data_IF_226669000273
#
_entry.id   IF_226669000273
#
_cell.length_a   1.000
_cell.length_b   1.000
_cell.length_c   1.000
_cell.angle_alpha   90.00
_cell.angle_beta   90.00
_cell.angle_gamma   90.00
#
_symmetry.space_group_name_H-M   'P 1'
#
loop_
_entity.id
_entity.type
_entity.pdbx_description
1 polymer ?
#
# COMPACT_ATOMS: atom_id res chain seq x y z
N UNK A 1 7.41 -37.09 -26.24
CA UNK A 1 6.54 -36.03 -25.80
C UNK A 1 7.17 -35.27 -24.91
N UNK A 2 7.83 -33.61 -25.26
CA UNK A 2 8.84 -33.27 -23.74
C UNK A 2 7.61 -32.17 -23.35
N UNK A 3 6.76 -32.86 -22.03
CA UNK A 3 5.97 -31.86 -20.81
C UNK A 3 6.83 -30.47 -20.57
N UNK A 4 6.69 -29.31 -20.97
CA UNK A 4 8.06 -28.55 -20.39
C UNK A 4 7.04 -27.69 -19.74
N UNK A 5 7.81 -27.42 -18.56
CA UNK A 5 7.32 -26.57 -16.73
C UNK A 5 7.38 -25.47 -17.17
N UNK A 6 5.75 -25.43 -16.89
CA UNK A 6 5.14 -23.99 -16.87
C UNK A 6 5.01 -23.42 -15.64
N UNK A 7 5.96 -22.29 -15.23
CA UNK A 7 5.94 -21.71 -14.12
C UNK A 7 4.75 -20.73 -13.99
N UNK A 8 3.93 -20.91 -13.10
CA UNK A 8 2.51 -19.77 -12.69
C UNK A 8 3.64 -18.98 -11.57
N UNK A 9 3.57 -17.67 -11.87
CA UNK A 9 3.99 -16.40 -10.76
C UNK A 9 3.33 -16.30 -9.71
N UNK A 10 3.62 -16.58 -8.68
CA UNK A 10 2.14 -15.99 -7.57
C UNK A 10 2.91 -15.29 -7.13
N UNK A 11 2.32 -14.09 -7.14
CA UNK A 11 2.91 -12.61 -6.39
C UNK A 11 2.00 -12.68 -4.80
N UNK A 12 2.30 -11.93 -4.08
CA UNK A 12 1.71 -11.72 -2.41
C UNK A 12 1.18 -10.38 -3.20
N UNK A 13 -0.58 -10.28 -2.57
CA UNK A 13 -0.88 -9.39 -2.81
C UNK A 13 -0.99 -8.49 -1.55
N UNK A 14 0.09 -7.14 -1.71
CA UNK A 14 0.08 -6.36 -0.47
C UNK A 14 -0.20 -5.62 -0.39
N UNK A 15 -1.54 -5.72 1.11
CA UNK A 15 -2.02 -4.66 1.50
C UNK A 15 -1.61 -3.47 2.57
N UNK A 16 -1.47 -1.79 1.71
CA UNK A 16 -1.18 -1.17 2.30
C UNK A 16 -2.02 -0.05 3.08
N UNK A 17 -2.00 -0.14 4.83
CA UNK A 17 -3.32 0.73 5.10
C UNK A 17 -2.82 1.70 5.36
N UNK A 18 -3.91 2.86 4.93
CA UNK A 18 -3.62 4.56 5.12
C UNK A 18 -4.23 4.65 6.32
N UNK A 19 -3.51 4.96 7.28
CA UNK A 19 -4.10 6.53 8.28
C UNK A 19 -4.66 7.10 8.26
N UNK A 20 -5.44 7.28 9.12
CA UNK A 20 -6.98 7.95 9.13
C UNK A 20 -6.34 9.40 9.67
N UNK A 21 -5.66 9.48 10.88
CA UNK A 21 -5.13 10.75 11.41
C UNK A 21 -4.07 11.51 10.35
N UNK A 22 -3.01 10.09 9.94
CA UNK A 22 -1.92 11.46 8.93
C UNK A 22 -2.12 10.91 7.64
N UNK A 23 -3.22 10.48 6.94
CA UNK A 23 -2.88 9.81 5.93
C UNK A 23 -1.74 9.11 5.13
N UNK A 24 -0.86 8.61 5.95
CA UNK A 24 0.26 8.35 5.11
C UNK A 24 -0.22 6.10 4.96
N UNK A 25 0.59 5.70 4.74
CA UNK A 25 0.49 4.67 4.47
C UNK A 25 1.07 3.79 5.10
N UNK A 26 1.35 2.45 5.50
CA UNK A 26 1.92 1.35 6.67
C UNK A 26 0.93 1.00 8.00
N UNK A 27 0.81 2.42 8.99
CA UNK A 27 0.09 2.06 10.13
C UNK A 27 -1.81 2.22 10.25
N UNK A 28 -1.92 1.77 10.94
CA UNK A 28 -3.39 2.45 11.42
C UNK A 28 -3.20 3.70 12.45
N UNK A 29 -4.80 4.33 12.38
CA UNK A 29 -4.73 5.11 13.61
C UNK A 29 -4.05 5.05 15.16
N UNK A 30 -4.00 3.50 15.39
CA UNK A 30 -4.01 3.12 17.12
C UNK A 30 -2.29 2.64 16.77
N UNK A 31 -1.23 3.12 15.89
CA UNK A 31 0.06 2.83 15.66
C UNK A 31 0.82 4.86 15.42
N UNK A 32 -0.41 5.09 15.06
CA UNK A 32 0.17 6.47 14.43
C UNK A 32 1.12 7.41 15.23
N UNK A 33 2.25 7.57 15.16
CA UNK A 33 3.11 8.47 15.81
C UNK A 33 3.39 10.27 15.09
N UNK A 34 2.13 10.38 14.23
CA UNK A 34 2.13 11.71 13.40
C UNK A 34 1.75 12.97 14.31
N UNK A 35 2.52 14.01 14.74
CA UNK A 35 2.03 15.26 15.07
C UNK A 35 0.61 15.69 14.57
N UNK A 36 0.30 15.72 13.45
CA UNK A 36 -0.86 16.31 12.63
C UNK A 36 -1.64 15.51 12.30
N UNK A 37 -2.68 15.47 12.43
CA UNK A 37 -4.09 15.56 12.63
C UNK A 37 -4.71 15.58 11.69
N UNK A 38 -5.02 15.10 10.51
CA UNK A 38 -6.01 15.17 9.32
C UNK A 38 -7.35 14.65 8.93
N UNK A 39 -7.56 13.58 10.69
CA UNK A 39 -8.78 13.08 10.45
C UNK A 39 -10.20 13.52 9.98
N UNK A 40 -9.98 15.08 9.74
CA UNK A 40 -10.93 16.06 9.01
C UNK A 40 -10.76 16.47 8.19
N UNK A 41 -10.18 15.80 7.68
CA UNK A 41 -10.16 15.86 5.58
C UNK A 41 -10.69 14.71 4.89
N UNK A 42 -11.30 14.70 4.09
CA UNK A 42 -11.62 13.60 3.47
C UNK A 42 -10.76 13.06 2.99
N UNK A 43 -10.75 11.44 2.57
CA UNK A 43 -9.87 10.84 2.29
C UNK A 43 -9.85 10.67 0.51
N UNK A 44 -10.40 11.04 -0.05
CA UNK A 44 -10.99 11.22 -1.57
C UNK A 44 -10.21 12.69 -2.12
N UNK A 45 -10.37 13.61 -1.58
CA UNK A 45 -10.32 14.65 -1.96
C UNK A 45 -8.84 15.96 -1.06
N UNK A 46 -8.84 15.40 0.13
CA UNK A 46 -8.11 16.49 1.01
C UNK A 46 -9.01 17.18 1.43
N UNK A 47 -10.06 17.57 1.13
CA UNK A 47 -11.18 18.83 1.96
C UNK A 47 -11.77 18.44 3.05
N UNK A 48 -11.64 19.46 3.91
CA UNK A 48 -12.48 19.10 5.05
C UNK A 48 -14.06 19.54 4.96
N UNK A 49 -14.84 19.43 5.78
CA UNK A 49 -15.85 19.27 6.27
C UNK A 49 -16.91 18.30 5.53
N UNK A 50 -16.34 17.14 4.93
CA UNK A 50 -17.37 16.11 4.42
C UNK A 50 -16.44 14.95 4.83
N UNK A 51 -17.27 13.90 4.94
CA UNK A 51 -16.31 12.35 4.50
C UNK A 51 -16.77 11.63 3.26
N UNK A 52 -15.88 10.93 3.01
CA UNK A 52 -15.79 10.23 1.69
C UNK A 52 -16.99 9.53 0.59
N UNK A 53 -17.86 9.81 2.02
CA UNK A 53 -19.11 8.75 1.18
C UNK A 53 -20.09 9.92 0.83
N UNK A 54 -20.22 10.99 1.35
CA UNK A 54 -20.63 12.75 0.92
C UNK A 54 -19.68 12.87 -0.18
N UNK A 55 -18.33 13.27 -0.63
CA UNK A 55 -17.48 13.59 -1.28
C UNK A 55 -17.91 13.76 -2.91
N UNK A 56 -18.31 14.75 -3.70
CA UNK A 56 -18.77 15.58 -5.02
C UNK A 56 -17.37 15.31 -4.95
N UNK A 57 -16.40 15.76 -4.88
CA UNK A 57 -15.08 16.43 -5.38
C UNK A 57 -14.41 15.59 -6.11
N UNK A 58 -13.41 15.84 -6.93
CA UNK A 58 -12.82 14.57 -7.46
C UNK A 58 -11.61 13.73 -6.32
N UNK A 59 -10.98 12.70 -6.94
CA UNK A 59 -10.37 12.77 -6.16
C UNK A 59 -8.97 12.66 -6.43
N UNK A 60 -8.16 13.32 -5.47
CA UNK A 60 -6.76 13.79 -5.01
C UNK A 60 -6.03 13.34 -4.59
N UNK A 61 -4.77 12.89 -4.79
CA UNK A 61 -3.98 11.80 -4.02
C UNK A 61 -3.52 13.07 -3.32
N UNK A 62 -3.35 13.10 -1.75
CA UNK A 62 -3.01 14.01 -0.72
C UNK A 62 -1.22 14.00 -0.88
N UNK A 63 -0.58 13.08 -1.73
CA UNK A 63 0.71 13.17 -1.60
C UNK A 63 1.21 13.85 -2.85
N UNK A 64 0.50 14.01 -3.78
CA UNK A 64 0.34 14.42 -5.16
C UNK A 64 0.22 15.75 -5.17
N UNK A 65 -0.98 16.23 -4.38
CA UNK A 65 -1.54 17.46 -3.62
C UNK A 65 -1.79 17.89 -5.19
N UNK A 66 -2.29 17.50 -6.37
CA UNK A 66 -2.44 18.14 -7.80
C UNK A 66 -3.97 17.61 -7.41
N UNK A 67 -4.74 18.72 -7.70
CA UNK A 67 -6.01 18.68 -8.29
C UNK A 67 -5.92 18.08 -9.72
N UNK A 68 -6.78 17.59 -10.44
CA UNK A 68 -6.79 17.48 -12.13
C UNK A 68 -6.10 17.08 -12.77
N UNK A 69 -4.50 17.71 -12.80
CA UNK A 69 -3.63 17.25 -13.48
C UNK A 69 -2.17 16.87 -13.25
N UNK A 70 -1.15 16.47 -14.18
CA UNK A 70 0.11 16.32 -14.80
C UNK A 70 0.62 17.71 -14.00
N UNK A 71 1.67 17.08 -13.37
CA UNK A 71 3.69 17.47 -13.04
C UNK A 71 4.24 16.56 -12.75
N UNK A 72 4.85 16.48 -14.28
CA UNK A 72 6.30 16.23 -13.93
C UNK A 72 6.80 14.29 -14.15
N UNK A 73 6.23 13.53 -12.60
CA UNK A 73 6.92 12.84 -12.56
C UNK A 73 5.54 11.86 -11.73
N UNK A 74 4.49 11.86 -12.72
CA UNK A 74 3.35 11.21 -11.93
C UNK A 74 2.25 10.51 -13.87
N UNK A 75 2.74 9.67 -14.05
CA UNK A 75 2.61 9.35 -15.95
C UNK A 75 0.76 8.86 -15.73
N UNK A 76 -0.09 8.88 -15.10
CA UNK A 76 -1.66 8.30 -14.54
C UNK A 76 -2.12 9.23 -13.99
N UNK A 77 -3.43 9.64 -15.17
CA UNK A 77 -4.30 10.70 -15.08
C UNK A 77 -5.45 9.54 -14.57
N UNK A 78 -6.14 10.14 -13.95
CA UNK A 78 -7.12 9.86 -12.84
C UNK A 78 -6.79 8.44 -11.91
N UNK A 79 -6.03 8.25 -10.95
CA UNK A 79 -6.09 7.72 -10.12
C UNK A 79 -5.96 7.73 -8.64
N UNK A 80 -6.65 6.76 -7.96
CA UNK A 80 -6.53 6.56 -6.63
C UNK A 80 -5.30 6.30 -5.92
N UNK A 81 -5.11 7.35 -5.08
CA UNK A 81 -4.01 6.95 -4.23
C UNK A 81 -3.09 5.57 -3.60
N UNK A 82 -4.82 4.71 -3.50
CA UNK A 82 -4.25 3.10 -3.42
C UNK A 82 -3.97 2.59 -4.41
N UNK A 83 -3.51 2.85 -5.57
CA UNK A 83 -3.05 1.82 -6.78
C UNK A 83 -2.05 1.77 -7.34
N UNK A 84 -1.41 1.00 -7.42
CA UNK A 84 0.05 0.88 -7.54
C UNK A 84 0.55 1.67 -9.47
N UNK A 85 -0.82 2.38 -9.95
CA UNK A 85 -0.63 3.31 -10.69
C UNK A 85 0.22 4.76 -10.35
N UNK A 86 0.00 4.83 -8.57
CA UNK A 86 0.70 5.77 -8.08
C UNK A 86 2.10 5.94 -8.09
N UNK A 87 2.45 6.79 -8.38
CA UNK A 87 4.44 6.35 -8.19
C UNK A 87 4.77 6.12 -6.57
N UNK A 88 4.55 7.22 -5.93
CA UNK A 88 4.49 6.95 -4.38
C UNK A 88 3.92 5.80 -4.15
N UNK A 89 3.15 4.97 -3.95
CA UNK A 89 2.12 4.02 -3.59
C UNK A 89 3.44 2.69 -3.94
N UNK A 90 3.54 2.91 -5.39
CA UNK A 90 3.81 1.48 -6.15
C UNK A 90 5.78 2.21 -5.21
N UNK A 91 6.26 2.69 -5.00
CA UNK A 91 7.09 2.98 -4.07
C UNK A 91 6.95 1.91 -2.96
N UNK A 92 6.26 2.02 -1.93
CA UNK A 92 5.66 1.63 -0.76
C UNK A 92 5.52 0.00 -0.56
N UNK A 93 4.84 -0.03 -2.03
CA UNK A 93 4.27 -1.84 -2.30
C UNK A 93 6.22 -2.33 -2.78
N UNK A 94 6.94 -1.83 -3.52
CA UNK A 94 7.82 -2.48 -3.77
C UNK A 94 9.05 -2.61 -2.07
N UNK A 95 8.92 -1.43 -1.57
CA UNK A 95 9.63 -1.29 -0.21
C UNK A 95 8.84 -3.13 0.64
N UNK A 96 7.81 -2.58 0.79
CA UNK A 96 7.04 -4.04 1.30
C UNK A 96 7.37 -4.96 0.70
N UNK A 97 7.32 -5.47 -0.13
CA UNK A 97 7.86 -6.59 -1.27
C UNK A 97 9.45 -7.33 -0.64
N UNK A 98 10.13 -6.04 -0.44
CA UNK A 98 11.84 -6.65 -0.10
C UNK A 98 11.48 -7.10 1.59
N UNK A 99 11.23 -6.36 2.42
CA UNK A 99 10.94 -6.52 3.50
C UNK A 99 10.26 -7.98 3.76
N UNK A 100 9.35 -8.36 2.87
CA UNK A 100 8.53 -9.72 3.00
C UNK A 100 9.46 -10.58 2.39
N UNK A 101 10.25 -10.38 1.18
CA UNK A 101 11.35 -11.51 1.17
C UNK A 101 12.63 -11.63 1.97
N UNK A 102 12.69 -10.08 2.39
CA UNK A 102 14.29 -10.10 4.03
C UNK A 102 13.44 -11.23 5.07
N UNK A 103 12.20 -11.49 5.49
CA UNK A 103 11.33 -11.84 6.65
C UNK A 103 11.31 -13.55 6.15
N UNK A 104 11.36 -13.65 4.95
CA UNK A 104 11.17 -15.05 4.17
C UNK A 104 12.62 -15.43 4.53
N UNK A 105 13.51 -14.82 4.18
CA UNK A 105 15.48 -15.53 3.94
C UNK A 105 15.53 -15.75 5.38
N UNK A 106 15.37 -15.05 6.56
CA UNK A 106 15.62 -15.36 8.27
C UNK A 106 14.50 -16.06 8.03
N UNK A 107 13.47 -16.39 8.18
CA UNK A 107 12.97 -18.19 8.36
C UNK A 107 13.00 -19.06 8.18
N UNK A 108 14.58 -19.53 7.63
CA UNK A 108 15.41 -20.70 7.54
C UNK A 108 15.90 -21.44 9.21
N UNK A 109 15.16 -21.12 9.76
CA UNK A 109 15.70 -22.27 10.87
C UNK A 109 14.81 -23.20 10.87
N UNK A 110 15.23 -24.21 10.46
CA UNK A 110 14.74 -25.76 9.99
C UNK A 110 13.40 -26.29 11.30
N UNK A 111 12.59 -26.91 10.79
CA UNK A 111 11.84 -27.80 11.36
C UNK A 111 12.94 -29.11 11.76
N UNK A 112 12.95 -29.19 13.47
CA UNK A 112 13.48 -30.60 13.07
C UNK A 112 12.25 -30.90 13.34
N UNK A 113 12.29 -32.18 12.63
CA UNK A 113 10.98 -33.23 12.65
C UNK A 113 11.01 -33.86 13.75
N UNK A 114 9.92 -33.55 14.53
CA UNK A 114 10.08 -34.54 16.00
C UNK A 114 10.00 -35.78 15.88
N UNK A 115 11.05 -36.97 15.22
CA UNK A 115 10.31 -38.71 15.21
C UNK A 115 9.77 -38.89 16.74
N UNK A 116 8.54 -39.03 16.63
CA UNK A 116 8.07 -39.68 17.59
C UNK A 116 8.04 -41.07 17.04
N UNK A 117 8.56 -42.54 17.37
CA UNK A 117 7.93 -43.70 17.60
C UNK A 117 9.33 -44.16 18.52
N UNK A 118 8.39 -44.59 19.56
CA UNK A 118 8.23 -45.95 20.00
C UNK A 118 9.36 -46.76 20.56
#
# INVERSE_FOLDING_TARGET
MRIGWVECGVKERIYLTRCFKCLEYSHKTRDCTAKVDRSDECYKCGSKGHRSKECKNEEKCTKCNVAGHRAEKCNVAGHRADQIKCPYFRKMVEQKRKENIESMSSGRRGHKGNTHDS
#
